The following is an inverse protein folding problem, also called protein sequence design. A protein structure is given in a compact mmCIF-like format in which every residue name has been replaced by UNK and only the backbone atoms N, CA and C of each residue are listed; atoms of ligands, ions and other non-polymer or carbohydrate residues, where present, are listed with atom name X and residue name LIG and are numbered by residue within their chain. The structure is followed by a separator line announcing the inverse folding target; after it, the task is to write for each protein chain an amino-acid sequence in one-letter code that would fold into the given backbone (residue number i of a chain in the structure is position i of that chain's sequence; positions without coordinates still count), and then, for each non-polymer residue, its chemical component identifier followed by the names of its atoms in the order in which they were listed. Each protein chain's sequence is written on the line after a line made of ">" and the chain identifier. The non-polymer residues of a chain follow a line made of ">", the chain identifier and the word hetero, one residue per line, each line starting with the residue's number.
data_IF_628130147431
#
_entry.id   IF_628130147431
#
_cell.length_a   1.000
_cell.length_b   1.000
_cell.length_c   1.000
_cell.angle_alpha   90.00
_cell.angle_beta   90.00
_cell.angle_gamma   90.00
#
_symmetry.space_group_name_H-M   'P 1'
#
loop_
_entity.id
_entity.type
_entity.pdbx_description
1 polymer ?
#
# COMPACT_ATOMS: atom_id res chain seq x y z
N UNK A 1 0.58 1.47 -27.98
CA UNK A 1 1.40 2.13 -27.09
C UNK A 1 0.23 1.75 -25.46
N UNK A 2 1.12 1.66 -24.40
CA UNK A 2 0.62 1.10 -23.19
C UNK A 2 0.05 1.98 -22.80
N UNK A 3 -1.48 1.83 -21.72
CA UNK A 3 -1.97 3.66 -21.24
C UNK A 3 -1.03 3.73 -20.00
N UNK A 4 -1.29 4.87 -19.98
CA UNK A 4 -0.86 5.43 -18.36
C UNK A 4 -1.81 4.99 -17.06
N UNK A 5 -1.43 4.64 -16.29
CA UNK A 5 -2.00 4.34 -14.72
C UNK A 5 -3.56 4.99 -14.98
N UNK A 6 -3.04 6.22 -14.57
CA UNK A 6 -4.15 7.30 -15.48
C UNK A 6 -5.29 6.43 -15.84
N UNK A 7 -5.13 5.99 -16.90
CA UNK A 7 -6.29 5.83 -17.82
C UNK A 7 -7.39 4.63 -17.07
N UNK A 8 -6.48 3.85 -15.41
CA UNK A 8 -7.91 3.64 -14.79
C UNK A 8 -8.54 4.46 -13.75
N UNK A 9 -10.12 4.40 -14.21
CA UNK A 9 -11.15 5.24 -13.28
C UNK A 9 -10.43 5.16 -12.16
N UNK A 10 -10.86 6.37 -11.36
CA UNK A 10 -10.42 6.97 -10.03
C UNK A 10 -8.93 6.64 -9.66
N UNK A 11 -7.98 6.46 -10.55
CA UNK A 11 -6.64 6.73 -10.38
C UNK A 11 -6.17 7.85 -11.04
N UNK A 12 -5.80 8.66 -9.96
CA UNK A 12 -5.43 10.48 -10.53
C UNK A 12 -3.94 10.56 -10.46
N UNK A 13 -3.46 11.57 -10.90
CA UNK A 13 -2.01 11.74 -10.98
C UNK A 13 -1.03 11.83 -9.87
N UNK A 14 -1.57 12.32 -8.72
CA UNK A 14 -1.32 12.59 -7.10
C UNK A 14 -0.85 10.60 -7.13
N UNK A 15 -1.30 9.69 -7.71
CA UNK A 15 -1.07 8.19 -7.38
C UNK A 15 -0.10 7.72 -7.92
N UNK A 16 0.60 8.33 -9.31
CA UNK A 16 1.05 7.86 -10.27
C UNK A 16 2.63 7.38 -9.63
N UNK A 17 3.61 8.31 -8.79
CA UNK A 17 4.73 8.15 -8.03
C UNK A 17 4.41 6.68 -6.93
N UNK A 18 3.33 6.02 -6.83
CA UNK A 18 3.22 4.85 -5.93
C UNK A 18 3.33 3.99 -6.67
N UNK A 19 2.41 3.90 -7.83
CA UNK A 19 2.07 2.97 -8.90
C UNK A 19 4.25 2.78 -9.30
N UNK A 20 4.78 4.05 -10.20
CA UNK A 20 5.54 4.01 -10.56
C UNK A 20 7.01 3.18 -9.28
N UNK A 21 6.92 3.78 -8.16
CA UNK A 21 8.33 2.84 -7.20
C UNK A 21 7.54 1.62 -7.24
N UNK A 22 6.18 0.94 -7.55
CA UNK A 22 6.29 -0.41 -7.19
C UNK A 22 6.23 -1.17 -8.55
N UNK A 23 6.82 -0.73 -9.42
CA UNK A 23 6.86 -1.08 -11.13
C UNK A 23 5.68 -1.16 -11.73
N UNK A 24 5.18 -0.74 -11.48
CA UNK A 24 3.93 -0.86 -12.27
C UNK A 24 3.31 0.53 -13.29
N UNK A 25 4.10 0.65 -14.21
CA UNK A 25 3.82 1.89 -15.08
C UNK A 25 3.16 1.95 -15.91
N UNK A 26 2.05 1.08 -16.05
CA UNK A 26 0.83 0.56 -17.16
C UNK A 26 -0.11 0.75 -16.77
N UNK A 27 -1.18 1.04 -17.45
CA UNK A 27 -2.59 0.48 -16.77
C UNK A 27 -3.22 -0.76 -16.82
N UNK A 28 -2.55 -1.46 -18.06
CA UNK A 28 -2.60 -3.27 -18.42
C UNK A 28 -1.30 -4.09 -17.42
N UNK A 29 -0.58 -3.47 -16.98
CA UNK A 29 0.33 -4.35 -15.43
C UNK A 29 -1.08 -4.25 -14.40
N UNK A 30 -1.47 -3.12 -14.02
CA UNK A 30 -2.67 -3.36 -13.15
C UNK A 30 -3.51 -3.61 -13.47
N UNK A 31 -4.32 -3.95 -14.69
CA UNK A 31 -5.65 -4.86 -14.83
C UNK A 31 -4.91 -6.57 -14.98
N UNK A 32 -3.66 -6.59 -15.22
CA UNK A 32 -3.55 -8.02 -15.62
C UNK A 32 -3.02 -8.75 -13.91
N UNK A 33 -2.69 -7.77 -13.20
CA UNK A 33 -2.34 -8.03 -11.81
C UNK A 33 -3.48 -7.88 -10.89
N UNK A 34 -4.45 -6.97 -11.15
CA UNK A 34 -5.63 -6.90 -10.05
C UNK A 34 -5.63 -6.50 -8.98
N UNK A 35 -6.85 -5.80 -8.38
CA UNK A 35 -6.33 -4.74 -7.41
C UNK A 35 -5.52 -5.16 -6.34
N UNK A 36 -5.93 -6.07 -5.49
CA UNK A 36 -5.09 -6.81 -4.28
C UNK A 36 -3.77 -6.84 -4.63
N UNK A 37 -3.09 -7.57 -5.62
CA UNK A 37 -1.84 -7.70 -5.88
C UNK A 37 -1.06 -6.34 -5.90
N UNK A 38 -1.72 -5.56 -6.93
CA UNK A 38 -1.25 -4.02 -7.37
C UNK A 38 -1.21 -3.22 -6.02
N UNK A 39 -1.94 -3.44 -5.14
CA UNK A 39 -2.18 -2.47 -4.28
C UNK A 39 -1.27 -3.32 -2.99
N UNK A 40 -0.65 -4.30 -2.57
CA UNK A 40 0.06 -5.43 -2.23
C UNK A 40 1.81 -4.75 -2.32
N UNK A 41 1.73 -4.74 -3.47
CA UNK A 41 3.38 -4.09 -4.04
C UNK A 41 3.27 -2.57 -3.80
N UNK A 42 2.41 -1.60 -3.68
CA UNK A 42 2.59 -0.57 -3.23
C UNK A 42 2.81 -0.36 -1.63
N UNK A 43 2.12 -1.18 -1.48
CA UNK A 43 2.57 -1.00 0.50
C UNK A 43 3.69 -1.80 0.75
N UNK A 44 3.90 -2.47 0.19
CA UNK A 44 5.51 -3.32 0.04
C UNK A 44 6.52 -2.26 -0.44
N UNK A 45 6.54 -0.97 -1.29
CA UNK A 45 7.63 -0.74 -1.64
C UNK A 45 7.20 1.14 -0.45
N UNK A 46 6.36 0.90 0.37
CA UNK A 46 6.25 1.91 1.42
C UNK A 46 5.39 2.97 1.62
N UNK A 47 4.31 3.03 0.26
CA UNK A 47 3.10 3.86 0.76
C UNK A 47 2.43 3.19 1.94
N UNK A 48 1.95 4.40 2.45
CA UNK A 48 0.88 4.02 3.73
C UNK A 48 -0.30 3.35 3.43
N UNK A 49 -0.63 2.20 3.87
CA UNK A 49 -1.64 1.96 3.50
C UNK A 49 -3.27 3.01 3.98
N UNK A 50 -4.25 2.79 3.15
CA UNK A 50 -5.05 4.28 2.80
C UNK A 50 -6.41 3.16 2.02
N UNK A 51 -7.35 2.94 3.32
CA UNK A 51 -8.54 1.77 2.37
C UNK A 51 -9.38 2.86 1.10
N UNK A 52 -9.23 3.95 1.31
CA UNK A 52 -10.08 4.63 0.35
C UNK A 52 -9.25 4.32 -1.21
N UNK A 53 -8.02 4.45 -1.22
CA UNK A 53 -7.29 4.43 -2.39
C UNK A 53 -7.37 2.84 -3.09
N UNK A 54 -7.28 1.98 -1.64
CA UNK A 54 -7.73 0.37 -2.53
C UNK A 54 -8.77 0.39 -2.64
N UNK A 55 -9.85 0.45 -2.33
CA UNK A 55 -10.98 -0.10 -3.19
C UNK A 55 -11.56 1.18 -4.63
N UNK A 56 -11.08 2.76 -4.09
CA UNK A 56 -11.03 3.20 -5.27
C UNK A 56 -9.98 2.42 -6.86
N UNK A 57 -9.14 2.14 -6.46
CA UNK A 57 -8.39 0.90 -7.32
C UNK A 57 -9.47 0.02 -7.33
N UNK A 58 -10.01 -1.09 -6.73
CA UNK A 58 -11.08 -1.89 -7.29
C UNK A 58 -12.22 -1.59 -7.97
N UNK A 59 -12.77 -0.32 -7.82
CA UNK A 59 -14.02 0.07 -8.37
C UNK A 59 -13.33 0.67 -9.84
N UNK A 60 -12.42 1.21 -9.93
CA UNK A 60 -11.76 1.59 -10.70
C UNK A 60 -11.70 0.81 -12.27
N UNK A 61 -11.24 -0.86 -11.71
CA UNK A 61 -10.96 -1.99 -12.45
C UNK A 61 -12.10 -2.18 -12.66
N UNK A 62 -12.86 -2.30 -12.67
CA UNK A 62 -14.36 -2.42 -12.39
C UNK A 62 -15.06 -1.79 -13.30
N UNK A 63 -14.80 -0.43 -13.54
CA UNK A 63 -15.53 0.82 -14.50
C UNK A 63 -16.42 1.18 -13.65
N UNK A 64 -16.31 1.11 -12.58
CA UNK A 64 -16.96 1.97 -11.11
C UNK A 64 -16.97 3.58 -10.46
N UNK A 65 -17.66 4.00 -10.39
CA UNK A 65 -17.09 5.33 -9.85
C UNK A 65 -17.09 4.85 -8.01
N UNK A 66 -15.94 5.52 -7.33
CA UNK A 66 -15.74 4.64 -6.34
C UNK A 66 -16.48 4.82 -4.93
N UNK A 67 -17.59 5.83 -4.91
CA UNK A 67 -18.81 5.92 -4.18
C UNK A 67 -19.83 5.16 -4.44
N UNK A 68 -19.37 3.94 -5.51
CA UNK A 68 -20.62 3.15 -5.69
C UNK A 68 -20.30 1.72 -4.51
N UNK A 69 -19.23 1.63 -3.96
CA UNK A 69 -18.92 0.51 -2.98
C UNK A 69 -19.45 0.95 -1.57
N UNK A 70 -20.28 -0.22 -1.53
CA UNK A 70 -21.71 0.17 -0.28
C UNK A 70 -22.36 -1.14 0.09
N UNK A 71 -22.42 -0.73 1.80
CA UNK A 71 -22.75 -2.07 2.57
C UNK A 71 -22.34 -3.44 2.70
N UNK A 72 -22.64 -4.82 2.15
CA UNK A 72 -21.73 -5.71 2.38
C UNK A 72 -20.55 -5.92 1.30
N UNK A 73 -20.31 -5.24 0.33
CA UNK A 73 -19.47 -5.57 -0.97
C UNK A 73 -17.98 -4.18 0.38
N UNK A 74 -18.59 -3.38 0.67
CA UNK A 74 -17.38 -2.67 1.42
C UNK A 74 -17.08 -3.33 2.41
N UNK A 75 -17.68 -3.62 3.46
CA UNK A 75 -17.17 -4.99 4.38
C UNK A 75 -16.41 -5.87 3.81
N UNK A 76 -16.46 -6.22 3.07
CA UNK A 76 -15.55 -7.52 2.60
C UNK A 76 -14.17 -6.66 1.87
N UNK A 77 -14.50 -6.12 1.04
CA UNK A 77 -13.12 -5.34 1.17
C UNK A 77 -12.30 -4.58 1.78
N UNK A 78 -12.87 -4.06 3.10
CA UNK A 78 -12.36 -3.84 4.32
C UNK A 78 -11.49 -5.50 4.79
N UNK A 79 -12.49 -6.82 4.97
CA UNK A 79 -11.20 -7.71 5.43
C UNK A 79 -10.08 -8.00 4.45
N UNK A 80 -10.13 -7.68 2.76
CA UNK A 80 -9.27 -8.29 2.36
C UNK A 80 -7.97 -7.30 2.63
N UNK A 81 -8.65 -5.58 2.47
CA UNK A 81 -7.63 -4.84 3.28
C UNK A 81 -6.77 -4.80 4.00
N UNK A 82 -7.39 -5.23 5.12
CA UNK A 82 -6.77 -5.67 6.66
C UNK A 82 -5.45 -7.05 6.23
N UNK A 83 -6.08 -7.61 5.63
CA UNK A 83 -5.30 -9.01 5.03
C UNK A 83 -3.74 -8.59 4.43
N UNK A 84 -3.99 -7.51 3.78
CA UNK A 84 -2.88 -7.20 2.80
C UNK A 84 -1.66 -6.73 3.85
N UNK A 85 -2.63 -5.46 4.46
CA UNK A 85 -1.73 -4.43 5.26
C UNK A 85 -1.32 -5.63 6.64
N UNK A 86 -2.10 -6.33 6.97
CA UNK A 86 -0.98 -7.71 8.10
C UNK A 86 0.23 -7.73 7.09
N UNK A 87 0.01 -8.85 6.10
CA UNK A 87 0.77 -9.83 5.14
C UNK A 87 1.79 -8.36 4.86
N UNK A 88 1.72 -7.08 4.46
CA UNK A 88 3.49 -6.23 4.57
C UNK A 88 3.84 -6.46 5.29
N UNK A 89 3.22 -5.72 6.98
CA UNK A 89 3.66 -5.64 7.56
C UNK A 89 4.64 -6.97 8.37
N UNK A 90 4.50 -7.95 8.06
CA UNK A 90 4.57 -9.22 8.30
C UNK A 90 5.60 -9.03 7.07
N UNK A 91 6.02 -9.25 6.13
CA UNK A 91 6.72 -9.06 5.27
C UNK A 91 7.79 -8.47 5.50
N UNK A 92 7.69 -6.87 6.04
CA UNK A 92 8.72 -6.20 6.23
C UNK A 92 9.13 -6.58 7.70
N UNK A 93 8.63 -6.66 8.44
CA UNK A 93 9.16 -8.01 9.94
C UNK A 93 10.00 -9.16 9.54
N UNK A 94 9.93 -9.90 9.06
CA UNK A 94 10.61 -10.78 8.16
C UNK A 94 12.06 -10.07 7.51
N UNK A 95 12.11 -9.17 6.57
CA UNK A 95 12.81 -8.36 5.57
C UNK A 95 13.64 -7.49 6.84
N UNK A 96 13.34 -7.28 7.69
CA UNK A 96 13.88 -5.75 8.60
C UNK A 96 14.26 -6.61 9.81
N UNK A 97 14.68 -8.17 9.67
CA UNK A 97 15.01 -8.85 10.89
C UNK A 97 16.43 -8.78 11.01
N UNK A 98 17.32 -8.30 12.02
CA UNK A 98 18.28 -7.87 11.99
C UNK A 98 19.26 -9.51 12.30
N UNK A 99 20.36 -9.21 11.55
CA UNK A 99 21.19 -10.74 12.50
C UNK A 99 21.62 -10.40 13.24
N UNK A 100 20.89 -12.01 14.21
CA UNK A 100 20.58 -12.47 15.33
C UNK A 100 21.94 -11.74 16.49
N UNK A 101 23.15 -11.86 15.99
CA UNK A 101 23.96 -10.80 16.59
C UNK A 101 24.18 -9.87 17.25
N UNK A 102 23.62 -9.07 16.53
CA UNK A 102 23.25 -7.69 16.29
C UNK A 102 22.24 -7.01 16.90
N UNK A 103 21.08 -7.94 17.02
CA UNK A 103 19.53 -8.24 17.51
C UNK A 103 20.09 -8.07 18.70
N UNK A 104 21.04 -8.91 19.46
CA UNK A 104 21.05 -9.96 20.67
C UNK A 104 22.52 -7.88 21.14
N UNK A 105 23.36 -7.92 20.44
CA UNK A 105 24.11 -6.50 20.75
C UNK A 105 22.91 -5.45 21.10
N UNK A 106 22.20 -5.33 20.53
CA UNK A 106 21.35 -4.07 20.49
C UNK A 106 20.53 -4.09 21.79
N UNK A 107 20.08 -5.61 22.25
CA UNK A 107 19.63 -5.83 23.85
C UNK A 107 19.99 -5.68 24.80
N UNK A 108 21.49 -6.04 24.54
CA UNK A 108 22.28 -5.81 25.72
C UNK A 108 22.65 -4.74 26.37
N UNK A 109 23.03 -3.69 24.95
CA UNK A 109 22.49 -2.06 25.21
C UNK A 109 21.19 -1.40 25.32
N UNK A 110 20.26 -2.25 25.58
CA UNK A 110 18.91 -1.14 25.99
C UNK A 110 18.31 -0.69 24.94
N UNK A 111 18.97 -1.00 23.88
CA UNK A 111 18.59 -0.27 22.25
C UNK A 111 17.92 -1.64 21.56
N UNK A 112 16.35 -0.76 21.32
CA UNK A 112 15.30 -1.87 20.67
C UNK A 112 15.57 -1.27 18.95
N UNK A 113 15.43 -1.90 18.13
CA UNK A 113 15.47 -1.33 16.73
C UNK A 113 14.09 -1.13 16.36
N UNK A 114 14.62 -0.20 16.30
CA UNK A 114 12.96 1.13 15.90
C UNK A 114 12.12 1.09 14.53
N UNK A 115 11.07 0.10 15.03
CA UNK A 115 10.03 0.12 14.01
C UNK A 115 10.22 1.51 13.81
N UNK A 116 10.18 1.81 12.22
CA UNK A 116 10.55 3.12 11.85
C UNK A 116 9.32 3.79 11.68
N UNK A 117 9.54 4.65 12.28
CA UNK A 117 8.23 5.98 12.52
C UNK A 117 7.45 6.44 11.63
N UNK A 118 6.65 6.42 10.93
CA UNK A 118 5.75 6.39 9.90
C UNK A 118 6.28 8.41 10.05
N UNK A 119 6.78 9.42 9.23
CA UNK A 119 6.98 10.76 9.86
C UNK A 119 5.85 11.41 9.83
N UNK A 120 6.24 11.78 10.99
CA UNK A 120 5.18 12.98 12.11
C UNK A 120 4.60 14.31 10.36
N UNK A 121 3.56 15.04 10.12
CA UNK A 121 3.26 15.99 9.85
C UNK A 121 3.21 16.89 11.01
N UNK A 122 4.28 18.14 10.62
CA UNK A 122 4.09 18.85 11.82
C UNK A 122 2.76 19.86 11.22
N UNK A 123 1.70 20.08 12.93
CA UNK A 123 1.01 21.03 12.35
C UNK A 123 1.88 22.58 12.51
N UNK A 124 0.52 22.82 10.92
CA UNK A 124 0.60 24.29 10.69
C UNK A 124 0.19 25.03 11.37
N UNK A 125 1.11 26.53 11.87
CA UNK A 125 1.16 26.98 12.38
C UNK A 125 0.16 28.54 11.46
N UNK A 126 -0.85 28.81 11.56
CA UNK A 126 -1.51 29.87 11.58
C UNK A 126 -2.97 30.20 11.86
#
# INVERSE_FOLDING_TARGET
>A
MSEPVTAIRNVGPASVALFDRAGLTTAEQVRSLGADAAYARLVATGTRPHFIGYYALVMGLQGRPWNDCKGAEKAALRQRFDAICYGARTAAEETGALPAELARFLSDHGLRAGRRAASGREPAAD
#
